data_IF_847789724024
#
_entry.id   IF_847789724024
#
_cell.length_a   1.000
_cell.length_b   1.000
_cell.length_c   1.000
_cell.angle_alpha   90.00
_cell.angle_beta   90.00
_cell.angle_gamma   90.00
#
_symmetry.space_group_name_H-M   'P 1'
#
loop_
_entity.id
_entity.type
_entity.pdbx_description
1 polymer ?
#
# COMPACT_ATOMS: atom_id res chain seq x y z
N UNK A 1 2.89 15.59 10.82
CA UNK A 1 2.83 14.45 11.71
C UNK A 1 2.95 12.85 11.28
N UNK A 2 4.06 12.36 11.41
CA UNK A 2 3.62 10.97 11.40
C UNK A 2 2.70 9.99 12.36
N UNK A 3 2.25 9.73 12.30
CA UNK A 3 0.63 9.04 13.25
C UNK A 3 0.51 7.25 12.49
N UNK A 4 1.16 6.28 12.98
CA UNK A 4 0.77 4.90 12.56
C UNK A 4 -0.43 4.57 12.38
N UNK A 5 -1.49 5.44 13.36
CA UNK A 5 -2.85 4.99 13.17
C UNK A 5 -4.04 5.79 12.61
N UNK A 6 -3.20 6.91 11.86
CA UNK A 6 -4.11 7.68 10.95
C UNK A 6 -4.88 6.51 9.14
N UNK A 7 -6.23 7.76 9.27
CA UNK A 7 -6.71 7.00 8.30
C UNK A 7 -5.98 6.97 6.88
N UNK A 8 -5.76 6.17 6.09
CA UNK A 8 -5.63 5.66 5.01
C UNK A 8 -6.13 6.79 3.87
N UNK A 9 -5.74 8.01 3.30
CA UNK A 9 -6.30 8.45 2.31
C UNK A 9 -6.04 8.37 0.86
N UNK A 10 -6.91 8.05 0.14
CA UNK A 10 -6.40 7.35 -1.49
C UNK A 10 -5.77 8.70 -2.12
N UNK A 11 -4.99 8.19 -2.90
CA UNK A 11 -4.05 9.09 -4.10
C UNK A 11 -2.95 9.93 -2.96
N UNK A 12 -2.65 10.20 -1.62
CA UNK A 12 -2.56 11.08 -0.82
C UNK A 12 -1.50 10.23 0.48
N UNK A 13 -1.87 9.36 1.05
CA UNK A 13 -0.80 9.10 2.31
C UNK A 13 -1.83 7.75 3.01
N UNK A 14 -0.48 6.74 3.88
CA UNK A 14 -1.01 6.17 5.10
C UNK A 14 0.09 6.79 5.72
N UNK A 15 -0.06 6.58 7.15
CA UNK A 15 0.55 7.11 8.70
C UNK A 15 0.68 8.22 8.51
N UNK A 16 -0.21 9.33 8.01
CA UNK A 16 0.49 10.82 7.08
C UNK A 16 1.81 10.85 6.80
N UNK A 17 2.37 9.58 5.88
CA UNK A 17 3.59 9.70 5.02
C UNK A 17 2.60 10.04 3.24
N UNK A 18 2.87 11.11 2.97
CA UNK A 18 2.44 12.15 1.85
C UNK A 18 2.92 11.44 0.13
N UNK A 19 2.39 10.84 -0.29
CA UNK A 19 3.11 10.79 -1.62
C UNK A 19 3.63 11.79 -2.08
N UNK A 20 4.63 11.92 -3.06
CA UNK A 20 5.52 13.11 -3.36
C UNK A 20 6.24 14.01 -2.57
N UNK A 21 6.13 13.94 -1.34
CA UNK A 21 6.76 14.54 -0.22
C UNK A 21 8.64 13.46 -0.48
N UNK A 22 9.37 14.16 0.04
CA UNK A 22 10.65 13.80 0.28
C UNK A 22 10.73 13.39 1.74
N UNK A 23 11.36 11.83 2.11
CA UNK A 23 11.19 11.38 2.91
C UNK A 23 12.15 12.18 4.52
N UNK A 24 13.14 12.69 4.12
CA UNK A 24 13.88 13.34 5.07
C UNK A 24 12.73 14.36 6.03
N UNK A 25 11.47 14.89 5.32
CA UNK A 25 10.76 15.17 6.68
C UNK A 25 10.05 14.89 7.62
N UNK A 26 10.40 13.30 7.46
CA UNK A 26 9.68 12.23 8.18
C UNK A 26 10.76 11.78 9.07
N UNK A 27 11.85 12.13 8.99
CA UNK A 27 13.02 11.09 9.52
C UNK A 27 13.13 11.57 10.99
N UNK A 28 13.19 12.49 11.55
CA UNK A 28 12.97 12.89 12.84
C UNK A 28 12.15 12.51 13.47
N UNK A 29 10.62 12.84 13.29
CA UNK A 29 9.90 11.73 13.69
C UNK A 29 9.56 10.08 13.53
N UNK A 30 10.17 9.89 12.59
CA UNK A 30 10.21 8.30 12.58
C UNK A 30 11.47 7.33 13.08
N UNK A 31 12.80 8.18 12.83
CA UNK A 31 13.70 7.75 14.35
C UNK A 31 13.46 7.73 15.42
N UNK A 32 13.12 8.72 16.21
CA UNK A 32 13.40 9.44 17.53
C UNK A 32 11.95 8.24 18.32
N UNK A 33 10.86 7.57 17.47
CA UNK A 33 9.94 6.79 18.45
C UNK A 33 10.06 5.73 17.63
N UNK A 34 10.41 5.43 16.44
CA UNK A 34 10.06 3.73 16.24
C UNK A 34 11.57 3.00 15.56
N UNK A 35 11.42 1.79 15.51
CA UNK A 35 12.15 1.22 14.90
C UNK A 35 11.88 0.98 13.24
N UNK A 36 13.48 1.66 12.58
CA UNK A 36 13.50 1.99 11.18
C UNK A 36 14.37 0.56 10.07
N UNK A 37 13.64 0.29 9.50
CA UNK A 37 14.60 -0.84 8.63
C UNK A 37 14.49 0.08 7.08
N UNK A 38 16.09 -0.35 6.44
CA UNK A 38 16.34 0.62 5.42
C UNK A 38 16.95 -0.50 4.86
N UNK A 39 16.71 -0.58 3.41
CA UNK A 39 17.32 -1.66 2.48
C UNK A 39 16.56 -1.23 1.10
N UNK A 40 17.48 -1.69 0.28
CA UNK A 40 17.91 -0.99 -1.33
C UNK A 40 16.79 -2.10 -1.62
N UNK A 41 16.25 -1.88 -3.19
CA UNK A 41 15.48 -3.36 -3.63
C UNK A 41 15.55 -2.58 -5.66
N UNK A 42 15.51 -3.69 -6.40
CA UNK A 42 15.80 -3.15 -7.61
C UNK A 42 14.52 -3.78 -8.62
N UNK A 43 13.81 -3.11 -9.15
CA UNK A 43 12.85 -3.22 -10.10
C UNK A 43 13.35 -4.16 -11.42
N UNK A 44 12.67 -4.91 -12.18
CA UNK A 44 12.86 -5.49 -13.09
C UNK A 44 13.88 -4.50 -14.34
N UNK A 45 13.67 -2.98 -14.25
CA UNK A 45 14.61 -2.26 -15.42
C UNK A 45 15.97 -1.64 -14.51
N UNK A 46 16.47 -2.33 -13.35
CA UNK A 46 17.83 -2.11 -13.00
C UNK A 46 17.31 -0.73 -12.34
N UNK A 47 16.20 -0.59 -12.22
CA UNK A 47 15.82 0.80 -11.48
C UNK A 47 16.17 0.84 -10.28
N UNK A 48 16.91 1.31 -9.08
CA UNK A 48 17.30 1.51 -8.01
C UNK A 48 16.09 2.33 -6.29
N UNK A 49 15.36 1.22 -5.96
CA UNK A 49 14.34 1.66 -5.57
C UNK A 49 15.47 1.93 -3.66
N UNK A 50 14.25 2.62 -2.81
CA UNK A 50 14.35 2.63 -1.42
C UNK A 50 13.37 2.05 -0.85
N UNK A 51 13.36 1.02 0.31
CA UNK A 51 12.47 0.58 1.30
C UNK A 51 12.74 1.63 2.57
N UNK A 52 11.94 2.19 3.47
CA UNK A 52 12.02 2.31 4.87
C UNK A 52 10.64 1.07 5.58
N UNK A 53 11.08 0.27 6.01
CA UNK A 53 9.71 -0.65 7.11
C UNK A 53 10.38 0.00 8.66
N UNK A 54 8.68 0.72 9.02
CA UNK A 54 8.89 1.47 10.02
C UNK A 54 8.06 0.61 11.41
N UNK A 55 8.64 0.36 12.24
CA UNK A 55 8.02 -0.52 13.12
C UNK A 55 6.99 -1.95 12.86
N UNK A 56 7.77 -2.60 11.68
CA UNK A 56 7.21 -3.69 10.61
C UNK A 56 5.64 -3.16 10.09
N UNK A 57 5.54 -2.19 10.21
CA UNK A 57 3.99 -1.92 10.20
C UNK A 57 3.81 -1.32 8.88
N UNK A 58 4.63 -0.07 8.66
CA UNK A 58 4.56 0.71 7.09
C UNK A 58 5.72 0.52 6.71
N UNK A 59 5.39 0.35 5.29
CA UNK A 59 6.54 0.45 4.70
C UNK A 59 6.52 1.33 3.53
N UNK A 60 7.64 2.29 2.88
CA UNK A 60 7.98 3.48 2.83
C UNK A 60 8.96 3.69 1.58
N UNK A 61 8.32 3.39 0.22
CA UNK A 61 9.08 3.26 -1.01
C UNK A 61 9.62 4.48 -1.52
N UNK A 62 11.03 4.91 -1.71
CA UNK A 62 11.32 6.04 -2.70
C UNK A 62 12.23 5.59 -4.02
N UNK A 63 12.45 6.74 -4.29
CA UNK A 63 12.91 7.05 -5.40
C UNK A 63 14.53 6.86 -5.11
N UNK A 64 15.90 6.95 -5.71
CA UNK A 64 17.17 7.53 -4.92
C UNK A 64 17.03 9.06 -4.07
N UNK A 65 16.34 9.73 -4.98
CA UNK A 65 16.10 11.18 -4.46
C UNK A 65 15.54 11.48 -3.05
N UNK A 66 14.79 10.49 -2.51
CA UNK A 66 13.87 10.58 -1.60
C UNK A 66 12.54 11.07 -1.67
N UNK A 67 12.12 11.11 -2.90
CA UNK A 67 10.42 10.66 -3.71
C UNK A 67 9.92 9.98 -2.84
N UNK A 68 8.88 9.96 -2.44
CA UNK A 68 7.58 9.02 -2.00
C UNK A 68 7.10 8.53 -2.64
N UNK A 69 6.89 7.47 -3.57
CA UNK A 69 6.38 6.79 -4.80
C UNK A 69 5.15 5.96 -3.87
N UNK A 70 5.15 5.23 -3.21
CA UNK A 70 4.51 4.36 -2.40
C UNK A 70 4.38 4.45 -1.04
N UNK A 71 3.30 4.17 -0.42
CA UNK A 71 3.22 3.49 0.96
C UNK A 71 2.55 2.88 1.51
N UNK A 72 2.64 1.41 2.04
CA UNK A 72 2.26 0.55 1.86
C UNK A 72 1.89 -0.01 3.48
N UNK A 73 0.81 -0.50 4.52
CA UNK A 73 0.54 -1.17 5.48
C UNK A 73 0.24 -2.17 5.47
N UNK A 74 0.82 -3.41 6.18
CA UNK A 74 0.16 -4.62 6.99
C UNK A 74 -0.47 -4.76 8.47
N UNK A 75 -1.49 -5.55 8.18
CA UNK A 75 -2.29 -6.18 9.56
C UNK A 75 -2.02 -5.75 10.95
N UNK A 76 -0.87 -5.16 11.05
CA UNK A 76 -0.63 -4.52 11.89
C UNK A 76 -1.46 -3.00 12.34
N UNK A 77 -1.32 -2.63 11.23
CA UNK A 77 -2.09 -1.30 10.76
C UNK A 77 -3.66 -0.82 11.48
N UNK A 78 -3.87 0.52 11.81
CA UNK A 78 -5.16 0.38 12.25
C UNK A 78 -5.74 1.91 11.83
N UNK A 79 -5.40 1.87 11.16
CA UNK A 79 -6.23 3.23 10.26
C UNK A 79 -6.83 2.64 9.11
N UNK A 80 -7.85 3.50 8.64
CA UNK A 80 -8.87 2.64 8.17
C UNK A 80 -8.98 3.19 6.71
N UNK A 81 -9.58 2.58 5.19
CA UNK A 81 -9.61 3.55 4.07
C UNK A 81 -11.39 3.23 3.88
N UNK A 82 -11.62 4.70 3.77
CA UNK A 82 -13.07 4.89 3.60
C UNK A 82 -14.12 4.57 5.11
N UNK A 83 -13.36 4.89 6.07
CA UNK A 83 -13.71 4.63 6.96
C UNK A 83 -14.46 2.90 7.42
N UNK A 84 -14.11 1.91 6.64
CA UNK A 84 -14.65 0.78 7.21
C UNK A 84 -13.48 -0.11 5.84
N UNK A 85 -12.55 -0.17 5.51
CA UNK A 85 -11.56 -1.25 5.30
C UNK A 85 -10.69 -1.09 6.09
N UNK A 86 -10.13 -2.15 6.22
CA UNK A 86 -8.62 -2.08 7.25
C UNK A 86 -8.00 -3.39 6.49
N UNK A 87 -6.65 -3.42 6.76
CA UNK A 87 -6.15 -4.91 6.82
C UNK A 87 -6.42 -5.56 7.86
N UNK A 88 -6.65 -7.60 7.32
CA UNK A 88 -6.70 -8.21 7.82
C UNK A 88 -7.84 -8.49 7.76
N UNK A 89 -8.62 -8.14 6.77
CA UNK A 89 -10.51 -8.55 6.42
C UNK A 89 -10.07 -9.60 5.38
N UNK A 90 -11.35 -10.32 5.60
CA UNK A 90 -11.86 -11.43 4.37
C UNK A 90 -11.79 -10.60 3.29
N UNK A 91 -11.58 -11.77 2.12
CA UNK A 91 -12.38 -11.28 0.63
C UNK A 91 -13.97 -10.71 0.75
N UNK A 92 -14.91 -11.59 1.39
CA UNK A 92 -16.25 -11.90 1.64
C UNK A 92 -16.41 -10.44 2.39
N UNK A 93 -15.93 -9.88 3.01
CA UNK A 93 -16.16 -8.60 3.72
C UNK A 93 -15.86 -7.20 3.20
N UNK A 94 -15.00 -7.53 2.20
CA UNK A 94 -14.65 -6.34 1.18
C UNK A 94 -15.42 -5.91 0.49
N UNK A 95 -16.14 -7.41 -0.43
CA UNK A 95 -16.93 -7.24 -1.22
C UNK A 95 -18.40 -6.80 -0.35
N UNK A 96 -18.89 -6.88 0.63
CA UNK A 96 -20.50 -6.92 1.09
C UNK A 96 -20.46 -5.06 1.43
N UNK A 97 -19.08 -4.40 1.39
CA UNK A 97 -18.71 -2.81 2.15
C UNK A 97 -18.36 -2.65 0.99
N UNK A 98 -18.06 -2.55 -0.31
CA UNK A 98 -17.92 -2.27 -1.63
C UNK A 98 -18.99 -2.53 -2.89
N UNK A 99 -18.71 -1.44 -3.65
CA UNK A 99 -19.61 -1.37 -4.87
C UNK A 99 -19.45 -2.07 -6.39
N UNK A 100 -17.67 -2.19 -6.30
CA UNK A 100 -17.18 -2.82 -7.18
C UNK A 100 -15.49 -3.18 -6.71
N UNK A 101 -15.10 -4.37 -7.01
CA UNK A 101 -13.74 -4.81 -7.46
C UNK A 101 -13.31 -5.03 -8.53
N UNK A 102 -11.85 -5.19 -8.60
CA UNK A 102 -11.35 -5.86 -10.08
C UNK A 102 -9.75 -5.98 -9.72
N UNK A 103 -9.22 -7.33 -10.34
CA UNK A 103 -8.12 -7.38 -10.45
C UNK A 103 -7.04 -6.53 -11.09
N UNK A 104 -6.21 -5.78 -10.75
CA UNK A 104 -5.30 -4.90 -11.74
C UNK A 104 -3.66 -5.23 -10.96
N UNK A 105 -2.80 -5.60 -12.11
CA UNK A 105 -1.45 -5.74 -12.13
C UNK A 105 -1.21 -6.70 -9.69
N UNK A 106 -1.78 -7.84 -9.79
CA UNK A 106 -1.51 -8.77 -8.38
C UNK A 106 -2.15 -7.72 -7.56
N UNK A 107 -3.40 -6.70 -7.76
CA UNK A 107 -3.61 -6.19 -6.63
C UNK A 107 -5.42 -5.88 -6.95
N UNK A 108 -5.97 -5.69 -5.60
CA UNK A 108 -7.82 -5.22 -6.02
C UNK A 108 -7.52 -3.74 -5.58
N UNK A 109 -8.51 -3.48 -6.82
CA UNK A 109 -9.14 -1.59 -6.98
C UNK A 109 -10.39 -2.01 -6.68
N UNK A 110 -10.09 -0.90 -5.78
CA UNK A 110 -12.00 -0.93 -5.03
C UNK A 110 -12.92 0.17 -5.31
N UNK A 111 -14.13 0.50 -6.06
CA UNK A 111 -14.89 1.16 -6.28
C UNK A 111 -14.05 2.30 -7.67
N UNK A 112 -13.44 2.00 -8.45
CA UNK A 112 -12.66 2.41 -9.74
C UNK A 112 -11.62 3.28 -9.03
N UNK A 113 -11.23 3.53 -7.90
CA UNK A 113 -10.50 4.21 -7.27
C UNK A 113 -8.99 3.60 -7.30
N UNK A 114 -8.03 4.06 -8.32
CA UNK A 114 -6.50 3.89 -8.22
C UNK A 114 -5.65 4.30 -7.34
N UNK A 115 -6.37 5.83 -6.53
CA UNK A 115 -5.37 6.04 -5.74
C UNK A 115 -5.16 4.97 -4.15
N UNK A 116 -5.85 3.91 -3.92
CA UNK A 116 -5.88 2.54 -3.60
C UNK A 116 -5.89 1.53 -4.02
N UNK A 117 -4.69 0.65 -3.07
CA UNK A 117 -5.12 -0.77 -3.59
C UNK A 117 -4.90 -2.00 -2.25
N UNK A 118 -5.14 -2.94 -2.67
CA UNK A 118 -4.86 -4.22 -1.38
C UNK A 118 -4.20 -4.91 -2.32
N UNK A 119 -3.50 -5.51 -1.70
CA UNK A 119 -2.08 -6.08 -2.13
C UNK A 119 -2.85 -7.60 -2.25
N UNK A 120 -2.80 -8.56 -3.46
CA UNK A 120 -3.28 -10.01 -3.47
C UNK A 120 -2.01 -10.67 -2.75
N UNK A 121 -1.89 -11.68 -2.09
CA UNK A 121 -0.92 -12.42 -1.74
C UNK A 121 -0.62 -14.05 -2.44
N UNK A 122 0.50 -14.28 -2.56
CA UNK A 122 0.97 -15.35 -3.74
C UNK A 122 -0.26 -16.51 -2.95
N UNK A 123 -0.61 -17.01 -4.21
CA UNK A 123 -0.30 -17.17 -5.48
C UNK A 123 -1.12 -16.37 -6.71
N UNK A 124 -2.17 -15.58 -5.56
CA UNK A 124 -3.31 -14.91 -6.43
C UNK A 124 -3.04 -13.60 -7.08
N UNK A 125 -1.91 -12.99 -6.85
CA UNK A 125 -1.30 -11.92 -7.18
C UNK A 125 -0.65 -11.88 -8.49
N UNK A 126 -0.41 -13.23 -9.04
CA UNK A 126 -0.08 -13.90 -10.52
C UNK A 126 -1.07 -14.66 -11.19
N UNK A 127 -1.81 -15.31 -11.07
CA UNK A 127 -2.73 -16.38 -11.09
C UNK A 127 -4.39 -15.45 -11.51
N UNK A 128 -4.66 -14.69 -10.59
CA UNK A 128 -5.91 -14.55 -10.51
C UNK A 128 -6.33 -13.51 -11.70
N UNK A 129 -7.16 -13.11 -12.55
CA UNK A 129 -7.28 -12.43 -13.50
C UNK A 129 -9.12 -11.71 -13.67
N UNK A 130 -9.89 -12.46 -12.26
CA UNK A 130 -11.15 -12.10 -11.82
C UNK A 130 -11.09 -12.36 -10.38
N UNK A 131 -11.80 -11.53 -9.97
CA UNK A 131 -12.41 -11.52 -8.68
C UNK A 131 -13.31 -12.69 -8.13
N UNK A 132 -14.16 -13.52 -9.00
CA UNK A 132 -14.69 -14.76 -8.53
C UNK A 132 -13.67 -15.80 -8.56
N UNK A 133 -12.48 -15.82 -8.97
CA UNK A 133 -11.57 -16.09 -8.54
C UNK A 133 -10.62 -16.19 -7.26
N UNK A 134 -10.75 -15.59 -6.64
CA UNK A 134 -10.49 -15.03 -4.96
C UNK A 134 -11.08 -15.81 -4.09
N UNK A 135 -10.50 -16.85 -2.74
CA UNK A 135 -11.69 -17.33 -2.23
C UNK A 135 -12.28 -16.57 -1.47
N UNK A 136 -13.26 -16.69 -0.80
CA UNK A 136 -14.06 -15.02 -0.01
C UNK A 136 -13.79 -15.22 1.57
N UNK A 137 -12.94 -16.73 2.07
CA UNK A 137 -12.21 -16.47 3.18
C UNK A 137 -10.83 -16.11 3.09
N UNK A 138 -10.03 -15.85 2.24
CA UNK A 138 -8.73 -15.21 1.43
C UNK A 138 -9.05 -13.76 2.63
N UNK A 139 -7.64 -14.02 3.85
CA UNK A 139 -7.50 -12.79 3.99
C UNK A 139 -6.24 -12.44 3.66
N UNK A 140 -6.98 -10.95 3.47
CA UNK A 140 -6.17 -9.85 2.58
C UNK A 140 -5.15 -8.42 3.50
N UNK A 141 -3.91 -8.80 3.75
CA UNK A 141 -2.99 -7.99 4.91
C UNK A 141 -2.90 -6.88 4.72
N UNK A 142 -2.14 -6.36 3.11
CA UNK A 142 -1.86 -5.39 2.73
C UNK A 142 -2.48 -4.32 2.02
N UNK A 143 -2.28 -3.08 2.24
CA UNK A 143 -3.12 -2.19 1.60
C UNK A 143 -1.99 -1.04 1.22
N UNK A 144 -2.35 -0.36 0.41
CA UNK A 144 -1.29 0.45 -0.23
C UNK A 144 -1.88 1.95 -0.86
N UNK A 145 -1.34 2.82 -1.09
CA UNK A 145 -1.26 4.34 -1.75
C UNK A 145 -0.12 4.15 -2.82
N UNK A 146 0.12 4.61 -4.02
CA UNK A 146 1.02 4.91 -4.93
C UNK A 146 0.37 5.81 -5.98
N UNK A 147 1.68 6.13 -6.18
CA UNK A 147 1.45 7.47 -6.95
C UNK A 147 1.01 6.80 -8.66
N UNK A 148 -0.09 7.70 -9.46
CA UNK A 148 -0.76 6.90 -10.69
C UNK A 148 0.01 6.63 -11.64
N UNK A 149 1.67 7.03 -11.35
CA UNK A 149 2.73 6.17 -12.57
C UNK A 149 2.43 4.95 -12.27
N UNK A 150 2.00 4.30 -11.25
CA UNK A 150 2.17 2.54 -11.23
C UNK A 150 1.51 2.08 -11.91
N UNK A 151 -0.32 2.63 -12.30
CA UNK A 151 -0.86 1.70 -13.15
C UNK A 151 -0.95 2.60 -14.77
N UNK A 152 -0.38 3.43 -14.89
CA UNK A 152 0.00 3.59 -16.59
C UNK A 152 0.59 2.59 -17.72
N UNK A 153 0.06 1.88 -18.59
CA UNK A 153 0.76 1.02 -19.40
C UNK A 153 2.27 2.04 -19.75
N UNK A 154 3.48 1.41 -19.66
CA UNK A 154 4.55 1.67 -20.13
C UNK A 154 4.93 1.26 -21.34
N UNK A 155 4.81 2.87 -22.45
CA UNK A 155 4.70 2.25 -23.65
C UNK A 155 5.42 2.22 -24.71
#
# INVERSE_FOLDING_TARGET
>A
MFDINADIISNKSIGNVVLGDNIERYFSEMYSNYAVRVFDYFLPDDEKRIAYVVNETITIATLSNGLIISVGCNEIYRGHYMNSLHTGMRMSDIIKLTGKQRIFNGCIIINDDFGFSIDLPEPYDEIADDIDHIPLDLILKEMRVSDYYSWKPKK
#
